data_IF_924777655478
#
_entry.id   IF_924777655478
#
_cell.length_a   1.000
_cell.length_b   1.000
_cell.length_c   1.000
_cell.angle_alpha   90.00
_cell.angle_beta   90.00
_cell.angle_gamma   90.00
#
_symmetry.space_group_name_H-M   'P 1'
#
loop_
_entity.id
_entity.type
_entity.pdbx_description
1 polymer ?
#
# COMPACT_ATOMS: atom_id res chain seq x y z
N UNK A 1 0.90 1.39 -12.36
CA UNK A 1 0.06 0.81 -10.76
C UNK A 1 0.06 1.95 -10.27
N UNK A 2 0.75 2.83 -9.64
CA UNK A 2 0.42 3.74 -8.58
C UNK A 2 -0.13 5.17 -8.92
N UNK A 3 -0.19 5.62 -10.30
CA UNK A 3 -0.65 6.54 -10.83
C UNK A 3 -2.48 6.36 -11.04
N UNK A 4 -2.22 4.98 -11.73
CA UNK A 4 -3.23 4.56 -11.96
C UNK A 4 -4.61 3.90 -11.18
N UNK A 5 -3.86 4.08 -9.59
CA UNK A 5 -4.39 3.63 -8.70
C UNK A 5 -4.83 4.69 -7.83
N UNK A 6 -4.39 5.94 -7.74
CA UNK A 6 -4.62 7.32 -7.13
C UNK A 6 -3.94 7.19 -5.82
N UNK A 7 -2.65 6.12 -6.06
CA UNK A 7 -2.25 5.67 -4.42
C UNK A 7 -0.87 5.73 -4.20
N UNK A 8 -0.06 6.84 -3.35
CA UNK A 8 0.86 6.86 -2.83
C UNK A 8 1.67 5.50 -2.60
N UNK A 9 2.58 4.57 -3.43
CA UNK A 9 3.30 3.48 -2.86
C UNK A 9 4.55 3.66 -2.68
N UNK A 10 5.39 3.47 -1.47
CA UNK A 10 6.92 3.07 -1.63
C UNK A 10 6.98 2.08 -0.86
N UNK A 11 8.50 1.64 -1.65
CA UNK A 11 8.50 0.10 -1.57
C UNK A 11 10.55 0.90 -0.96
N UNK A 12 10.89 0.01 -0.17
CA UNK A 12 12.31 0.02 0.74
C UNK A 12 12.30 -1.45 0.47
N UNK A 13 13.71 -2.16 0.00
CA UNK A 13 14.11 -3.26 0.36
C UNK A 13 15.50 -3.09 0.82
N UNK A 14 15.04 -3.37 2.62
CA UNK A 14 16.41 -3.46 3.20
C UNK A 14 17.22 -4.42 2.74
N UNK A 15 17.34 -5.76 2.18
CA UNK A 15 18.36 -6.13 1.95
C UNK A 15 17.83 -7.41 0.74
N UNK A 16 18.70 -8.18 -0.01
CA UNK A 16 18.35 -9.15 -0.70
C UNK A 16 19.55 -9.50 -1.71
N UNK A 17 19.54 -10.86 -2.52
CA UNK A 17 20.90 -11.26 -3.24
C UNK A 17 20.02 -11.92 -4.76
N UNK A 18 19.27 -12.88 -4.15
CA UNK A 18 18.55 -13.25 -5.18
C UNK A 18 17.39 -12.56 -6.16
N UNK A 19 17.32 -12.14 -6.97
CA UNK A 19 16.23 -11.26 -7.86
C UNK A 19 14.75 -11.93 -7.19
N UNK A 20 14.67 -13.09 -7.61
CA UNK A 20 13.66 -14.00 -7.43
C UNK A 20 12.72 -13.67 -5.99
N UNK A 21 13.61 -13.99 -4.80
CA UNK A 21 13.01 -13.62 -3.79
C UNK A 21 12.95 -12.12 -3.36
N UNK A 22 13.97 -11.32 -4.15
CA UNK A 22 13.97 -10.07 -3.96
C UNK A 22 12.18 -9.56 -4.79
N UNK A 23 12.35 -10.03 -5.70
CA UNK A 23 10.39 -9.37 -6.61
C UNK A 23 9.38 -9.76 -5.64
N UNK A 24 9.58 -11.15 -5.07
CA UNK A 24 8.69 -12.13 -4.88
C UNK A 24 7.80 -11.32 -3.34
N UNK A 25 9.57 -10.62 -2.30
CA UNK A 25 8.98 -10.24 -0.91
C UNK A 25 8.52 -8.68 -1.12
N UNK A 26 9.01 -7.96 -2.24
CA UNK A 26 8.38 -6.85 -2.59
C UNK A 26 6.28 -6.90 -2.87
N UNK A 27 6.12 -7.91 -3.84
CA UNK A 27 4.54 -8.02 -4.10
C UNK A 27 3.90 -8.54 -3.04
N UNK A 28 4.69 -9.91 -2.51
CA UNK A 28 4.12 -10.37 -1.28
C UNK A 28 3.57 -8.92 0.28
N UNK A 29 4.89 -7.71 0.40
CA UNK A 29 5.08 -6.48 1.02
C UNK A 29 4.02 -5.74 0.76
N UNK A 30 3.63 -5.50 -0.17
CA UNK A 30 2.77 -4.52 -0.83
C UNK A 30 1.22 -4.95 -1.18
N UNK A 31 1.00 -6.78 -1.00
CA UNK A 31 -0.27 -7.22 -0.60
C UNK A 31 -0.40 -6.92 0.36
N UNK A 32 0.23 -7.37 1.41
CA UNK A 32 0.11 -7.00 3.14
C UNK A 32 -0.77 -5.55 2.94
N UNK A 33 0.44 -4.61 2.55
CA UNK A 33 0.08 -3.39 2.75
C UNK A 33 -1.32 -2.98 2.51
N UNK A 34 -1.34 -3.25 1.02
CA UNK A 34 -3.12 -3.00 0.37
C UNK A 34 -4.36 -3.68 0.81
N UNK A 35 -3.92 -4.37 1.59
CA UNK A 35 -4.83 -5.25 2.55
C UNK A 35 -5.25 -4.51 3.43
N UNK A 36 -4.16 -3.87 4.81
CA UNK A 36 -4.42 -3.05 5.58
C UNK A 36 -5.16 -1.69 5.15
N UNK A 37 -4.11 -1.02 4.14
CA UNK A 37 -4.89 0.42 3.52
C UNK A 37 -6.58 0.22 2.75
N UNK A 38 -6.74 -0.60 2.41
CA UNK A 38 -8.13 -0.93 2.30
C UNK A 38 -9.13 -1.60 3.31
N UNK A 39 -8.84 -2.02 3.85
CA UNK A 39 -9.50 -2.32 4.83
C UNK A 39 -10.33 -1.59 5.43
N UNK A 40 -11.89 -2.32 6.08
CA UNK A 40 -12.93 -1.23 6.95
C UNK A 40 -12.49 -1.20 8.29
N UNK A 41 -12.12 0.31 8.71
CA UNK A 41 -11.97 0.48 10.15
C UNK A 41 -13.60 1.18 10.84
N UNK A 42 -14.01 0.25 11.32
CA UNK A 42 -15.67 0.93 11.98
C UNK A 42 -15.27 2.00 12.89
N UNK A 43 -13.98 2.48 13.40
CA UNK A 43 -13.60 3.99 14.17
C UNK A 43 -13.62 4.94 13.02
N UNK A 44 -13.85 4.76 11.81
CA UNK A 44 -13.58 6.01 10.71
C UNK A 44 -14.98 6.51 10.20
N UNK A 45 -15.52 7.58 10.80
CA UNK A 45 -17.16 7.79 9.37
C UNK A 45 -17.02 8.71 8.97
N UNK A 46 -17.16 8.70 7.36
CA UNK A 46 -16.97 9.32 6.58
C UNK A 46 -15.37 9.15 6.11
N UNK A 47 -15.04 10.09 5.16
CA UNK A 47 -13.94 10.06 4.78
C UNK A 47 -12.95 10.44 5.59
N UNK A 48 -11.41 9.24 5.39
CA UNK A 48 -10.23 9.68 6.02
C UNK A 48 -9.44 10.50 5.66
N UNK A 49 -9.71 12.04 5.65
CA UNK A 49 -9.09 13.27 4.93
C UNK A 49 -9.58 14.39 6.39
N UNK A 50 -8.56 15.29 6.87
CA UNK A 50 -9.01 16.27 6.96
C UNK A 50 -9.95 17.30 6.49
N UNK A 51 -9.06 17.37 4.99
CA UNK A 51 -9.79 18.09 4.01
C UNK A 51 -11.07 17.39 3.64
N UNK A 52 -11.51 16.14 4.46
CA UNK A 52 -13.22 16.00 3.82
C UNK A 52 -13.23 15.47 2.27
N UNK A 53 -12.26 15.05 1.62
CA UNK A 53 -12.63 14.38 0.36
C UNK A 53 -10.78 13.91 -0.25
N UNK A 54 -10.98 12.88 -1.04
CA UNK A 54 -9.74 12.40 -1.83
C UNK A 54 -10.11 12.13 -3.32
N UNK A 55 -9.40 12.34 -3.71
CA UNK A 55 -9.75 12.74 -5.91
C UNK A 55 -8.39 11.92 -6.04
#
# INVERSE_FOLDING_TARGET
FSNHAGANIHVNLAYGENLHHIIEAIFKALGRALDEATGHDPRIEGVMSSKGSLE
#
